data_IF_294546742181
#
_entry.id   IF_294546742181
#
_cell.length_a   1.000
_cell.length_b   1.000
_cell.length_c   1.000
_cell.angle_alpha   90.00
_cell.angle_beta   90.00
_cell.angle_gamma   90.00
#
_symmetry.space_group_name_H-M   'P 1'
#
loop_
_entity.id
_entity.type
_entity.pdbx_description
1 polymer ?
#
# COMPACT_ATOMS: atom_id res chain seq x y z
N UNK A 1 11.49 -13.52 18.72
CA UNK A 1 11.59 -12.01 18.52
C UNK A 1 12.84 -12.23 17.71
N UNK A 2 12.82 -11.22 16.16
CA UNK A 2 13.68 -11.17 15.52
C UNK A 2 14.49 -10.07 15.80
N UNK A 3 16.02 -9.71 16.19
CA UNK A 3 16.23 -8.60 15.57
C UNK A 3 17.38 -8.67 14.63
N UNK A 4 17.92 -7.27 14.15
CA UNK A 4 18.48 -6.60 13.19
C UNK A 4 19.35 -5.73 13.72
N UNK A 5 20.75 -5.44 13.05
CA UNK A 5 22.05 -4.39 13.74
C UNK A 5 21.55 -3.41 12.78
N UNK A 6 21.41 -1.94 13.25
CA UNK A 6 21.85 -0.60 12.82
C UNK A 6 23.34 -0.55 12.06
N UNK A 7 23.66 -0.12 10.96
CA UNK A 7 24.68 -0.37 10.42
C UNK A 7 25.11 1.56 10.53
N UNK A 8 26.38 1.81 10.47
CA UNK A 8 26.65 3.07 10.71
C UNK A 8 26.22 4.15 9.16
N UNK A 9 25.28 3.42 8.74
CA UNK A 9 24.78 4.41 6.97
C UNK A 9 23.29 4.06 7.59
N UNK A 10 22.65 3.95 8.72
CA UNK A 10 21.44 4.08 9.26
C UNK A 10 20.69 2.85 8.40
N UNK A 11 21.11 1.47 7.76
CA UNK A 11 21.08 0.66 6.98
C UNK A 11 20.76 -0.59 7.73
N UNK A 12 19.58 -1.60 7.59
CA UNK A 12 19.65 -3.19 8.53
C UNK A 12 19.16 -3.36 7.40
N UNK A 13 19.11 -4.68 7.32
CA UNK A 13 19.28 -5.33 6.57
C UNK A 13 17.61 -6.32 7.48
N UNK A 14 16.43 -6.17 6.40
CA UNK A 14 15.36 -7.24 6.78
C UNK A 14 15.45 -8.43 6.30
N UNK A 15 14.93 -9.32 7.88
CA UNK A 15 15.37 -10.50 7.95
C UNK A 15 14.30 -11.14 7.11
N UNK A 16 15.03 -12.57 6.51
CA UNK A 16 13.86 -13.41 5.35
C UNK A 16 12.46 -13.82 6.23
N UNK A 17 12.68 -13.99 7.79
CA UNK A 17 11.01 -14.04 7.81
C UNK A 17 10.21 -13.04 7.68
N UNK A 18 10.53 -11.56 7.86
CA UNK A 18 9.64 -10.52 7.72
C UNK A 18 9.48 -10.38 6.50
N UNK A 19 10.85 -10.58 5.24
CA UNK A 19 10.38 -10.39 3.68
C UNK A 19 9.69 -11.61 3.29
N UNK A 20 9.10 -12.53 3.95
CA UNK A 20 8.51 -13.87 3.41
C UNK A 20 7.33 -13.49 3.76
N UNK A 21 6.65 -12.60 5.53
CA UNK A 21 5.40 -12.43 5.02
C UNK A 21 5.08 -11.14 4.89
N UNK A 22 5.23 -10.37 4.21
CA UNK A 22 5.40 -9.84 3.86
C UNK A 22 5.18 -9.37 2.17
N UNK A 23 5.96 -10.36 1.51
CA UNK A 23 5.81 -10.71 0.08
C UNK A 23 6.70 -9.81 -0.64
N UNK A 24 7.80 -9.66 0.17
CA UNK A 24 9.02 -8.68 -0.41
C UNK A 24 9.90 -9.10 -1.62
N UNK A 25 10.34 -8.55 -2.46
CA UNK A 25 10.99 -8.69 -3.83
C UNK A 25 11.78 -7.55 -3.75
N UNK A 26 13.20 -7.86 -4.46
CA UNK A 26 14.22 -6.26 -5.00
C UNK A 26 13.08 -5.60 -5.91
N UNK A 27 13.44 -4.56 -5.57
CA UNK A 27 12.78 -3.44 -6.23
C UNK A 27 11.53 -3.00 -5.63
N UNK A 28 11.25 -3.91 -4.51
CA UNK A 28 9.53 -3.74 -3.67
C UNK A 28 9.58 -2.28 -2.86
N UNK A 29 8.69 -1.61 -3.18
CA UNK A 29 8.80 0.17 -2.15
C UNK A 29 8.12 -0.63 -1.18
N UNK A 30 8.55 -0.03 0.00
CA UNK A 30 8.30 -0.20 1.72
C UNK A 30 7.52 1.08 2.49
N UNK A 31 6.21 1.08 2.86
CA UNK A 31 5.92 2.32 3.96
C UNK A 31 6.19 1.82 5.37
N UNK A 32 6.56 2.99 5.72
CA UNK A 32 6.81 3.38 7.44
C UNK A 32 5.87 4.43 7.67
N UNK A 33 4.96 3.76 8.71
CA UNK A 33 3.81 4.26 10.08
C UNK A 33 4.47 4.66 10.99
N UNK A 34 4.21 5.76 11.81
CA UNK A 34 5.09 5.88 13.03
C UNK A 34 3.66 6.04 13.75
N UNK A 35 3.85 5.02 14.96
CA UNK A 35 2.26 4.75 15.77
C UNK A 35 2.65 4.71 17.40
N UNK A 36 2.43 5.47 18.22
CA UNK A 36 2.47 5.04 19.67
C UNK A 36 4.29 5.12 20.28
N UNK A 37 5.34 5.01 19.46
CA UNK A 37 6.46 5.09 19.63
C UNK A 37 6.98 4.11 18.89
N UNK A 38 5.87 2.98 18.03
CA UNK A 38 6.54 1.70 17.44
C UNK A 38 6.27 2.02 15.74
N UNK A 39 6.86 1.20 15.26
CA UNK A 39 7.06 1.39 13.41
C UNK A 39 6.42 0.13 12.88
N UNK A 40 5.24 0.77 11.82
CA UNK A 40 4.67 -0.23 11.59
C UNK A 40 5.47 -0.45 10.10
N UNK A 41 5.92 -1.18 9.30
CA UNK A 41 6.26 -1.37 7.81
C UNK A 41 5.34 -2.39 7.27
N UNK A 42 5.02 -1.68 6.14
CA UNK A 42 4.02 -2.36 5.03
C UNK A 42 4.65 -2.62 3.58
N UNK A 43 4.62 -3.42 2.72
CA UNK A 43 4.38 -3.17 1.27
C UNK A 43 3.42 -2.53 0.39
N UNK A 44 4.33 -1.54 0.17
CA UNK A 44 3.43 -0.83 -0.77
C UNK A 44 2.95 -1.67 -2.38
N UNK A 45 1.38 -1.77 -2.16
CA UNK A 45 1.05 -2.60 -3.66
C UNK A 45 0.77 -1.34 -4.77
N UNK A 46 1.24 -1.19 -5.73
CA UNK A 46 1.06 -0.63 -6.94
C UNK A 46 -0.13 -0.95 -7.71
N UNK A 47 -0.63 -1.90 -6.67
CA UNK A 47 -2.01 -2.39 -7.54
C UNK A 47 -2.83 -0.98 -7.89
N UNK A 48 -4.16 -0.50 -8.65
CA UNK A 48 -4.42 0.40 -8.74
C UNK A 48 -5.78 -0.13 -7.85
N UNK A 49 -5.59 0.88 -6.66
CA UNK A 49 -7.31 0.73 -6.06
C UNK A 49 -7.90 0.41 -6.77
N UNK A 50 -9.10 -1.20 -6.81
CA UNK A 50 -10.07 -1.18 -7.80
C UNK A 50 -11.41 -0.79 -7.16
N UNK A 51 -11.62 0.20 -8.24
CA UNK A 51 -12.72 1.28 -7.91
C UNK A 51 -13.64 0.48 -7.62
N UNK A 52 -14.23 0.96 -5.89
CA UNK A 52 -14.89 0.09 -5.34
C UNK A 52 -16.45 -0.01 -6.60
N UNK A 53 -16.66 1.26 -7.31
CA UNK A 53 -17.35 1.27 -8.27
C UNK A 53 -17.69 0.52 -9.65
N UNK A 54 -16.67 0.07 -10.02
CA UNK A 54 -16.07 -0.24 -10.96
C UNK A 54 -17.52 -1.32 -11.86
N UNK A 55 -18.23 -2.00 -11.44
CA UNK A 55 -19.25 -2.87 -11.44
C UNK A 55 -20.69 -2.01 -11.92
N UNK A 56 -20.60 -0.50 -11.49
CA UNK A 56 -21.67 0.02 -11.79
C UNK A 56 -21.55 1.00 -12.69
N UNK A 57 -21.39 0.61 -13.99
CA UNK A 57 -21.39 1.27 -15.56
C UNK A 57 -22.72 1.24 -15.51
N UNK A 58 -23.32 0.67 -15.31
CA UNK A 58 -24.91 1.07 -15.93
C UNK A 58 -25.19 2.32 -15.07
N UNK A 59 -25.12 2.71 -14.49
CA UNK A 59 -25.75 4.49 -13.66
C UNK A 59 -24.78 5.41 -14.17
N UNK A 60 -23.78 5.52 -15.14
CA UNK A 60 -22.53 6.22 -16.30
C UNK A 60 -23.21 6.34 -17.26
N UNK A 61 -24.56 6.36 -17.09
CA UNK A 61 -24.80 6.92 -18.86
C UNK A 61 -25.00 8.32 -19.20
N UNK A 62 -24.84 8.26 -20.08
CA UNK A 62 -24.85 9.85 -20.74
C UNK A 62 -25.82 10.97 -20.40
N UNK A 63 -27.47 10.16 -19.95
CA UNK A 63 -28.42 10.38 -19.10
C UNK A 63 -28.19 11.21 -17.78
N UNK A 64 -27.62 10.29 -17.03
CA UNK A 64 -27.11 10.33 -15.71
C UNK A 64 -26.60 11.73 -15.78
N UNK A 65 -25.36 11.30 -16.27
CA UNK A 65 -24.39 13.09 -16.25
C UNK A 65 -25.19 13.79 -16.81
N UNK A 66 -25.95 14.14 -17.83
CA UNK A 66 -27.01 15.54 -17.63
C UNK A 66 -27.77 15.93 -16.73
N UNK A 67 -28.17 14.77 -15.73
CA UNK A 67 -29.26 15.17 -15.08
C UNK A 67 -28.57 15.26 -13.57
N UNK A 68 -27.45 14.69 -13.45
CA UNK A 68 -26.53 14.86 -11.75
C UNK A 68 -25.44 15.82 -12.41
N UNK A 69 -24.69 16.15 -13.21
CA UNK A 69 -23.43 16.29 -13.41
C UNK A 69 -23.21 17.87 -12.38
N UNK A 70 -24.47 18.62 -12.22
CA UNK A 70 -24.40 19.95 -11.57
C UNK A 70 -24.95 20.24 -9.89
N UNK A 71 -25.38 18.84 -9.47
CA UNK A 71 -26.07 18.68 -8.12
C UNK A 71 -24.72 18.80 -7.01
#
# INVERSE_FOLDING_TARGET
MITSKLTSKAQTTIPQAVRTALHLKEGDEIAYAIEDGRVVLTRVSTEPAEDPFATFGEWASDADQRAYASL
#
